data_IF_147831174061
#
_entry.id   IF_147831174061
#
_cell.length_a   1.000
_cell.length_b   1.000
_cell.length_c   1.000
_cell.angle_alpha   90.00
_cell.angle_beta   90.00
_cell.angle_gamma   90.00
#
_symmetry.space_group_name_H-M   'P 1'
#
loop_
_entity.id
_entity.type
_entity.pdbx_description
1 polymer ?
#
# COMPACT_ATOMS: atom_id res chain seq x y z
N UNK A 1 8.37 -0.53 -10.57
CA UNK A 1 8.66 -0.14 -9.12
C UNK A 1 9.22 1.14 -8.53
N UNK A 2 9.85 2.40 -9.59
CA UNK A 2 10.00 3.26 -9.35
C UNK A 2 8.29 4.28 -8.87
N UNK A 3 8.15 4.17 -9.77
CA UNK A 3 6.65 4.86 -9.68
C UNK A 3 5.88 4.65 -8.25
N UNK A 4 5.91 3.56 -7.86
CA UNK A 4 5.20 3.05 -6.41
C UNK A 4 6.18 3.86 -5.34
N UNK A 5 7.71 3.78 -5.24
CA UNK A 5 8.04 4.36 -4.38
C UNK A 5 7.89 5.46 -4.19
N UNK A 6 7.94 6.61 -5.33
CA UNK A 6 7.53 7.57 -5.72
C UNK A 6 6.70 8.18 -5.12
N UNK A 7 5.11 7.44 -4.95
CA UNK A 7 4.18 7.59 -4.10
C UNK A 7 4.48 7.24 -2.57
N UNK A 8 5.02 6.27 -2.58
CA UNK A 8 5.51 5.93 -1.44
C UNK A 8 6.44 7.15 -0.53
N UNK A 9 7.01 7.81 -1.13
CA UNK A 9 7.71 9.00 -0.67
C UNK A 9 7.25 10.36 -0.63
N UNK A 10 6.07 10.15 -1.09
CA UNK A 10 4.81 11.78 -0.53
C UNK A 10 4.33 11.36 0.30
N UNK A 11 3.94 9.86 1.35
CA UNK A 11 3.16 9.49 1.87
C UNK A 11 3.88 9.92 3.30
N UNK A 12 4.00 11.14 4.47
CA UNK A 12 5.14 11.37 5.30
C UNK A 12 4.63 10.52 6.35
N UNK A 13 5.14 9.27 6.25
CA UNK A 13 4.92 8.08 7.41
C UNK A 13 5.70 7.16 6.92
N UNK A 14 6.45 6.92 7.97
CA UNK A 14 7.26 5.54 7.82
C UNK A 14 6.82 4.85 7.33
N UNK A 15 7.52 3.84 6.26
CA UNK A 15 7.58 2.85 5.48
C UNK A 15 8.32 1.41 5.56
N UNK A 16 7.91 0.00 4.51
CA UNK A 16 8.68 -0.42 4.69
C UNK A 16 8.34 -1.45 3.39
N UNK A 17 8.92 -2.17 2.82
CA UNK A 17 8.49 -3.32 1.59
C UNK A 17 8.22 -4.45 2.67
N UNK A 18 6.66 -4.50 2.40
CA UNK A 18 6.38 -6.15 3.25
C UNK A 18 6.28 -6.03 4.63
N UNK A 19 7.09 -5.57 5.48
CA UNK A 19 7.78 -5.78 6.76
C UNK A 19 8.89 -4.93 7.57
N UNK A 20 8.76 -4.18 8.49
CA UNK A 20 9.60 -3.96 9.00
C UNK A 20 11.37 -5.30 9.67
N UNK A 21 12.26 -4.83 9.39
CA UNK A 21 13.19 -5.53 9.51
C UNK A 21 13.68 -5.46 11.25
N UNK A 22 13.66 -6.83 11.87
CA UNK A 22 14.05 -6.44 13.25
C UNK A 22 14.64 -5.71 13.57
N UNK A 23 14.46 -5.16 14.46
CA UNK A 23 14.53 -3.92 15.05
C UNK A 23 14.72 -2.98 14.56
N UNK A 24 14.11 -2.42 13.39
CA UNK A 24 13.48 -1.71 12.76
C UNK A 24 12.03 -0.84 12.70
N UNK A 25 11.46 -1.66 13.55
CA UNK A 25 10.15 -1.56 14.01
C UNK A 25 9.98 -0.02 14.06
N UNK A 26 9.10 0.69 13.93
CA UNK A 26 8.46 1.78 14.47
C UNK A 26 6.80 1.94 14.69
N UNK A 27 6.75 2.77 15.93
CA UNK A 27 5.76 2.96 16.45
C UNK A 27 4.63 3.30 14.89
N UNK A 28 3.36 3.15 15.38
CA UNK A 28 2.48 3.15 14.62
C UNK A 28 1.79 5.21 14.74
N UNK A 29 1.64 5.35 13.50
CA UNK A 29 1.47 5.17 12.24
C UNK A 29 2.35 4.84 11.37
N UNK A 30 2.46 3.98 10.84
CA UNK A 30 3.20 3.47 9.70
C UNK A 30 2.67 2.48 8.44
N UNK A 31 3.52 2.44 7.28
CA UNK A 31 2.60 1.65 6.23
C UNK A 31 3.84 0.64 5.74
N UNK A 32 3.48 -0.44 5.11
CA UNK A 32 3.99 -1.52 4.52
C UNK A 32 3.30 -1.57 3.15
N UNK A 33 4.10 -1.81 2.17
CA UNK A 33 3.78 -1.69 0.60
C UNK A 33 4.56 -3.09 0.14
N UNK A 34 3.71 -3.87 -0.53
CA UNK A 34 4.13 -5.05 -1.30
C UNK A 34 3.23 -5.14 -2.65
N UNK A 35 3.92 -5.89 -3.46
CA UNK A 35 3.49 -6.44 -5.12
C UNK A 35 3.39 -8.19 -4.71
N UNK A 36 1.89 -8.07 -4.08
CA UNK A 36 1.50 -9.63 -3.89
C UNK A 36 1.02 -10.47 -5.42
N UNK A 37 0.87 -9.94 -6.46
CA UNK A 37 0.88 -10.94 -7.97
C UNK A 37 0.87 -10.13 -8.88
N UNK A 38 0.66 -10.48 -10.13
CA UNK A 38 0.61 -9.66 -10.83
C UNK A 38 -0.88 -10.20 -11.84
N UNK A 39 -1.30 -9.88 -12.81
CA UNK A 39 -2.46 -9.41 -13.46
C UNK A 39 -2.28 -9.22 -15.08
N UNK A 40 -1.47 -9.88 -15.80
CA UNK A 40 -0.84 -9.85 -16.86
C UNK A 40 -1.77 -9.58 -17.76
N UNK A 41 -1.79 -8.86 -18.91
CA UNK A 41 -2.69 -8.83 -20.01
C UNK A 41 -1.61 -9.03 -21.07
N UNK A 42 -2.47 -10.38 -21.67
CA UNK A 42 -1.67 -11.30 -23.03
C UNK A 42 -2.81 -11.56 -24.10
N UNK A 43 -2.28 -11.66 -25.21
CA UNK A 43 -2.63 -11.39 -26.43
C UNK A 43 -1.88 -12.14 -27.16
N UNK A 44 -2.30 -13.24 -28.09
CA UNK A 44 -1.22 -14.39 -28.90
C UNK A 44 -0.15 -14.99 -28.57
N UNK A 45 -0.52 -15.79 -27.11
CA UNK A 45 0.45 -15.96 -26.15
C UNK A 45 1.64 -14.61 -25.99
N UNK A 46 1.53 -13.77 -26.05
CA UNK A 46 2.61 -12.13 -25.96
C UNK A 46 1.97 -11.61 -24.32
N UNK A 47 2.73 -11.29 -23.99
CA UNK A 47 2.00 -10.45 -22.82
C UNK A 47 2.58 -8.64 -23.09
N UNK A 48 1.49 -7.76 -23.33
CA UNK A 48 1.35 -6.78 -24.05
C UNK A 48 2.02 -5.67 -22.98
N UNK A 49 1.43 -5.92 -21.73
CA UNK A 49 1.10 -5.13 -20.39
C UNK A 49 1.39 -6.02 -19.71
N UNK A 50 2.69 -5.59 -18.53
CA UNK A 50 2.03 -6.13 -17.09
C UNK A 50 2.28 -5.22 -16.36
N UNK A 51 0.83 -5.47 -15.21
CA UNK A 51 0.27 -5.34 -14.67
C UNK A 51 0.49 -5.38 -13.12
N UNK A 52 0.91 -4.81 -11.72
CA UNK A 52 1.29 -5.65 -10.62
C UNK A 52 0.17 -4.90 -10.00
N UNK A 53 -0.32 -6.19 -9.22
CA UNK A 53 -1.11 -5.75 -7.75
C UNK A 53 -0.14 -5.25 -6.87
N UNK A 54 -1.02 -3.81 -5.94
CA UNK A 54 0.04 -3.19 -5.43
C UNK A 54 -1.17 -3.40 -3.96
N UNK A 55 -0.51 -3.88 -2.75
CA UNK A 55 -0.99 -3.43 -1.49
C UNK A 55 -0.45 -2.44 -0.36
N UNK A 56 -0.79 -1.58 -0.11
CA UNK A 56 -0.39 -0.49 1.07
C UNK A 56 -1.19 -0.71 1.91
N UNK A 57 -0.52 -0.85 2.80
CA UNK A 57 -1.42 -1.17 4.57
C UNK A 57 -0.89 -0.48 5.35
N UNK A 58 -2.03 0.20 6.01
CA UNK A 58 -1.41 1.52 6.97
C UNK A 58 -1.91 0.53 7.77
N UNK A 59 -0.97 0.81 8.97
CA UNK A 59 -1.55 0.33 10.55
C UNK A 59 -1.46 1.54 11.98
N UNK A 60 -2.73 1.85 12.25
CA UNK A 60 -2.72 2.90 12.73
C UNK A 60 -2.86 2.18 14.97
N UNK A 61 -2.62 2.73 15.77
CA UNK A 61 -3.20 2.11 17.06
C UNK A 61 -4.55 2.49 17.34
N UNK A 62 -4.70 3.71 16.80
CA UNK A 62 -6.77 3.52 17.36
C UNK A 62 -6.72 4.15 15.76
N UNK A 63 -8.06 4.12 15.33
CA UNK A 63 -9.26 4.59 14.27
C UNK A 63 -8.77 5.51 14.27
N UNK A 64 -8.07 6.48 12.79
CA UNK A 64 -7.54 7.57 12.63
C UNK A 64 -7.71 8.20 10.74
N UNK A 65 -9.23 8.68 10.76
CA UNK A 65 -9.69 8.94 9.36
C UNK A 65 -8.36 10.23 9.13
N UNK A 66 -7.84 10.57 9.53
CA UNK A 66 -6.75 11.96 9.14
C UNK A 66 -5.51 11.45 8.94
N UNK A 67 -5.41 10.32 9.49
CA UNK A 67 -4.20 9.86 8.85
C UNK A 67 -4.42 9.08 7.80
N UNK A 68 -5.57 8.26 7.30
CA UNK A 68 -6.15 7.75 6.38
C UNK A 68 -6.03 8.51 5.36
N UNK A 69 -7.34 10.01 5.53
CA UNK A 69 -7.17 10.74 4.90
C UNK A 69 -5.88 11.17 3.48
N UNK A 70 -4.61 11.55 4.34
CA UNK A 70 -3.24 11.84 4.63
C UNK A 70 -2.55 10.80 3.11
N UNK A 71 -2.66 9.60 3.01
CA UNK A 71 -2.29 8.46 2.17
C UNK A 71 -3.51 8.56 1.44
N UNK A 72 -5.10 8.96 1.54
CA UNK A 72 -5.98 8.67 0.01
C UNK A 72 -5.57 9.95 -0.64
N UNK A 73 -5.30 11.27 -0.19
CA UNK A 73 -5.11 11.92 -0.74
C UNK A 73 -3.71 12.12 -1.54
N UNK A 74 -2.61 11.20 -1.49
CA UNK A 74 -1.31 11.13 -2.17
C UNK A 74 -2.57 10.30 -3.17
N UNK A 75 -2.86 9.25 -3.20
CA UNK A 75 -3.21 8.24 -4.11
C UNK A 75 -4.27 8.89 -5.04
N UNK A 76 -5.03 9.82 -4.53
CA UNK A 76 -6.09 10.16 -5.71
C UNK A 76 -5.22 11.05 -6.43
N UNK A 77 -4.14 12.02 -5.50
CA UNK A 77 -3.44 12.86 -6.29
C UNK A 77 -2.90 12.02 -8.61
N UNK A 78 -2.37 10.80 -7.77
CA UNK A 78 -1.85 10.51 -8.69
C UNK A 78 -2.56 9.38 -9.14
N UNK A 79 -4.51 9.58 -9.23
CA UNK A 79 -5.14 9.36 -9.75
C UNK A 79 -5.59 7.87 -9.70
N UNK A 80 -4.98 7.29 -8.68
CA UNK A 80 -5.30 5.92 -8.89
C UNK A 80 -6.26 5.41 -8.26
N UNK A 81 -7.25 4.32 -8.96
CA UNK A 81 -8.46 4.00 -8.37
C UNK A 81 -8.13 2.61 -7.53
N UNK A 82 -8.85 3.00 -6.05
CA UNK A 82 -8.18 1.96 -5.04
C UNK A 82 -9.40 1.32 -4.57
N UNK A 83 -8.91 0.51 -3.77
CA UNK A 83 -10.05 -0.42 -3.05
C UNK A 83 -9.32 -0.57 -1.35
N UNK A 84 -10.49 -0.37 -0.95
CA UNK A 84 -10.21 0.13 0.69
C UNK A 84 -10.61 -0.56 1.63
N UNK A 85 -10.20 -1.55 2.63
CA UNK A 85 -10.76 -2.37 3.51
C UNK A 85 -9.86 -1.89 4.59
N UNK A 86 -10.90 -2.37 6.06
CA UNK A 86 -9.96 -2.44 7.25
C UNK A 86 -10.48 -3.34 8.06
N UNK A 87 -9.30 -4.20 8.86
CA UNK A 87 -9.14 -5.16 9.91
C UNK A 87 -8.82 -4.41 11.46
N UNK A 88 -9.35 -4.69 12.22
CA UNK A 88 -8.86 -4.98 13.50
C UNK A 88 -7.95 -6.02 14.03
N UNK A 89 -6.90 -5.85 14.25
CA UNK A 89 -5.98 -6.82 14.16
C UNK A 89 -5.60 -7.05 15.95
N UNK A 90 -6.06 -7.97 16.41
CA UNK A 90 -6.53 -8.09 17.97
C UNK A 90 -4.76 -8.78 18.43
N UNK A 91 -4.34 -9.38 18.10
CA UNK A 91 -2.87 -9.61 18.71
C UNK A 91 -1.86 -9.02 18.36
N UNK A 92 -1.65 -7.80 17.44
CA UNK A 92 -1.18 -6.69 17.34
C UNK A 92 -1.27 -5.57 18.07
N UNK A 93 -3.02 -5.14 18.28
CA UNK A 93 -3.29 -4.08 19.11
C UNK A 93 -3.47 -3.03 17.95
N UNK A 94 -3.55 -3.37 16.67
CA UNK A 94 -3.58 -2.26 15.92
C UNK A 94 -4.77 -2.39 14.20
N UNK A 95 -5.26 -1.36 13.97
CA UNK A 95 -6.13 -1.32 12.50
C UNK A 95 -5.03 -1.46 11.67
N UNK A 96 -5.54 -1.88 10.93
CA UNK A 96 -4.77 -2.47 9.02
C UNK A 96 -6.04 -1.67 8.58
N UNK A 97 -5.24 -0.38 7.58
CA UNK A 97 -6.20 -0.15 6.84
C UNK A 97 -5.40 -0.68 4.90
N UNK A 98 -6.06 -1.44 4.24
CA UNK A 98 -5.69 -2.05 3.31
C UNK A 98 -6.16 -1.12 1.98
N UNK A 99 -5.13 -0.58 0.84
CA UNK A 99 -5.36 -0.04 0.01
C UNK A 99 -5.07 -0.59 -1.13
N UNK A 100 -5.46 -1.35 -1.97
CA UNK A 100 -5.55 -2.25 -3.13
C UNK A 100 -6.03 -1.79 -4.29
N UNK A 101 -4.69 -1.98 -5.47
CA UNK A 101 -4.52 -1.63 -6.68
C UNK A 101 -3.98 -2.41 -7.32
N UNK A 102 -4.08 -1.63 -9.02
CA UNK A 102 -3.13 -2.18 -9.67
C UNK A 102 -2.30 -0.69 -10.60
N UNK A 103 -0.75 -1.63 -10.90
CA UNK A 103 -0.21 -0.54 -11.30
C UNK A 103 0.79 -0.94 -12.75
N UNK A 104 0.58 -0.43 -13.60
CA UNK A 104 1.41 -0.95 -15.01
C UNK A 104 2.72 -0.37 -14.85
N UNK A 105 3.41 -1.70 -14.92
CA UNK A 105 5.13 -2.01 -13.93
C UNK A 105 6.10 -2.62 -15.36
#
# INVERSE_FOLDING_TARGET
MDKLLEIIGEIDIPSAYDHFAEGEAVDPPFITYLLPGTDNFAADGKVYYKINDVHIELYTDAKDPEVENSVEAVLDEHGIFYDKTEVWIDTEKLYEVLYSFQMEG
#
